data_IF_228569916319
#
_entry.id   IF_228569916319
#
_cell.length_a   1.000
_cell.length_b   1.000
_cell.length_c   1.000
_cell.angle_alpha   90.00
_cell.angle_beta   90.00
_cell.angle_gamma   90.00
#
_symmetry.space_group_name_H-M   'P 1'
#
loop_
_entity.id
_entity.type
_entity.pdbx_description
1 polymer ?
#
# COMPACT_ATOMS: atom_id res chain seq x y z
N UNK A 1 -29.37 52.00 2.37
CA UNK A 1 -28.23 51.17 1.74
C UNK A 1 -27.79 50.11 2.44
N UNK A 2 -28.37 48.77 1.32
CA UNK A 2 -28.24 47.41 1.84
C UNK A 2 -26.68 47.60 1.62
N UNK A 3 -25.93 46.90 2.50
CA UNK A 3 -24.80 46.82 3.20
C UNK A 3 -24.83 44.79 2.16
N UNK A 4 -23.95 45.00 1.03
CA UNK A 4 -23.37 43.48 0.64
C UNK A 4 -22.64 42.87 1.48
N UNK A 5 -23.31 41.89 1.86
CA UNK A 5 -22.07 40.80 2.43
C UNK A 5 -21.33 40.16 1.66
N UNK A 6 -19.97 40.83 1.82
CA UNK A 6 -18.92 40.30 0.88
C UNK A 6 -19.02 38.81 1.37
N UNK A 7 -19.14 37.86 0.35
CA UNK A 7 -19.00 36.57 0.48
C UNK A 7 -17.05 35.88 1.02
N UNK A 8 -16.53 35.69 1.70
CA UNK A 8 -15.37 34.66 1.78
C UNK A 8 -14.47 34.40 0.75
N UNK A 9 -13.73 34.02 0.36
CA UNK A 9 -12.88 33.00 -0.41
C UNK A 9 -13.02 31.83 0.13
N UNK A 10 -13.40 30.62 -0.04
CA UNK A 10 -13.54 29.60 0.47
C UNK A 10 -11.55 28.90 -0.02
N UNK A 11 -11.18 29.16 1.40
CA UNK A 11 -9.81 27.88 1.07
C UNK A 11 -9.96 26.94 0.93
N UNK A 12 -8.98 26.08 -0.16
CA UNK A 12 -9.12 25.25 -0.28
C UNK A 12 -8.83 24.35 0.62
N UNK A 13 -9.83 23.27 0.83
CA UNK A 13 -9.42 22.38 2.06
C UNK A 13 -8.67 21.27 1.74
N UNK A 14 -7.56 21.61 2.57
CA UNK A 14 -6.39 21.02 2.77
C UNK A 14 -6.49 19.96 4.04
N UNK A 15 -7.60 20.02 4.50
CA UNK A 15 -7.32 19.01 6.07
C UNK A 15 -7.10 17.33 5.41
N UNK A 16 -5.98 17.08 5.92
CA UNK A 16 -5.67 15.61 5.94
C UNK A 16 -6.69 14.85 6.43
N UNK A 17 -8.01 14.63 6.48
CA UNK A 17 -9.03 13.96 7.24
C UNK A 17 -8.61 12.14 7.35
N UNK A 18 -8.72 11.75 8.21
CA UNK A 18 -8.99 10.33 8.38
C UNK A 18 -10.31 10.00 7.11
N UNK A 19 -9.60 9.12 6.52
CA UNK A 19 -10.72 8.43 5.65
C UNK A 19 -11.90 7.71 6.07
N UNK A 20 -11.86 7.26 7.35
CA UNK A 20 -12.25 6.71 8.46
C UNK A 20 -12.66 7.03 9.16
N UNK A 21 -13.39 7.23 10.02
CA UNK A 21 -13.85 8.15 11.53
C UNK A 21 -12.93 6.86 12.51
N UNK A 22 -13.75 5.67 12.44
CA UNK A 22 -13.60 4.36 13.16
C UNK A 22 -13.05 3.22 12.00
N UNK A 23 -11.53 2.99 12.85
CA UNK A 23 -10.87 1.40 11.65
C UNK A 23 -11.80 0.49 11.52
N UNK A 24 -12.39 0.25 10.11
CA UNK A 24 -13.29 -1.28 10.28
C UNK A 24 -12.53 -2.32 10.43
N UNK A 25 -13.28 -3.64 11.18
CA UNK A 25 -13.26 -4.38 11.42
C UNK A 25 -12.65 -5.65 10.27
N UNK A 26 -13.10 -5.40 9.35
CA UNK A 26 -12.82 -6.41 8.53
C UNK A 26 -12.42 -5.08 6.77
N UNK A 27 -11.51 -5.51 5.96
CA UNK A 27 -10.56 -4.99 5.12
C UNK A 27 -10.60 -6.05 3.95
N UNK A 28 -11.07 -6.01 2.79
CA UNK A 28 -10.76 -6.30 1.63
C UNK A 28 -9.31 -5.86 1.50
N UNK A 29 -8.69 -7.21 0.64
CA UNK A 29 -7.34 -7.10 0.69
C UNK A 29 -7.00 -7.35 -0.42
N UNK A 30 -5.32 -7.33 -1.01
CA UNK A 30 -4.84 -8.01 -2.43
C UNK A 30 -3.46 -8.06 -1.75
N UNK A 31 -2.99 -9.10 -2.10
CA UNK A 31 -1.61 -10.17 -1.96
C UNK A 31 -1.09 -9.32 -2.87
N UNK A 32 0.48 -8.99 -2.63
CA UNK A 32 1.49 -8.74 -2.71
C UNK A 32 2.51 -9.00 -2.74
N UNK A 33 3.12 -9.77 -4.36
CA UNK A 33 4.66 -10.71 -3.83
C UNK A 33 5.62 -10.29 -4.27
N UNK A 34 7.15 -10.09 -3.56
CA UNK A 34 7.83 -9.40 -4.53
C UNK A 34 9.08 -9.96 -3.63
N UNK A 35 10.20 -10.18 -5.10
CA UNK A 35 11.62 -10.80 -4.50
C UNK A 35 13.01 -9.69 -4.86
N UNK A 36 13.21 -9.69 -3.66
CA UNK A 36 14.50 -8.34 -3.60
C UNK A 36 15.63 -9.85 -3.47
N UNK A 37 16.47 -9.53 -4.51
CA UNK A 37 17.74 -10.68 -4.10
C UNK A 37 17.17 -12.45 -3.68
N UNK A 38 17.79 -12.54 -2.99
CA UNK A 38 16.96 -13.90 -2.55
C UNK A 38 16.18 -14.24 -1.35
N UNK A 39 15.54 -12.95 -0.96
CA UNK A 39 14.61 -12.88 -0.21
C UNK A 39 13.35 -12.26 -1.04
N UNK A 40 12.37 -13.48 -0.27
CA UNK A 40 11.08 -13.20 -0.99
C UNK A 40 10.03 -12.46 0.31
N UNK A 41 9.32 -11.74 -0.42
CA UNK A 41 8.46 -10.74 0.42
C UNK A 41 7.30 -11.20 0.24
N UNK A 42 6.22 -10.70 0.88
CA UNK A 42 4.59 -10.84 0.90
C UNK A 42 4.30 -9.12 1.57
N UNK A 43 3.09 -8.52 0.91
CA UNK A 43 2.36 -7.59 1.55
C UNK A 43 1.11 -7.69 1.39
N UNK A 44 0.05 -7.63 2.25
CA UNK A 44 -1.13 -7.56 2.21
C UNK A 44 -1.63 -6.07 2.37
N UNK A 45 -2.65 -5.64 1.49
CA UNK A 45 -3.12 -3.81 1.48
C UNK A 45 -4.34 -3.91 1.68
N UNK A 46 -4.26 -3.82 2.51
CA UNK A 46 -6.13 -3.15 3.18
C UNK A 46 -6.33 -1.97 2.74
N UNK A 47 -7.98 -2.59 1.32
CA UNK A 47 -8.67 -1.68 0.80
C UNK A 47 -9.79 -1.07 1.66
N UNK A 48 -10.05 0.45 1.59
CA UNK A 48 -11.41 0.52 1.45
C UNK A 48 -12.08 1.89 0.35
N UNK A 49 -12.86 1.18 -0.43
CA UNK A 49 -13.60 1.86 -1.68
C UNK A 49 -12.62 1.77 -2.91
N UNK A 50 -11.14 0.96 -2.93
CA UNK A 50 -10.57 0.33 -3.65
C UNK A 50 -9.28 1.09 -3.46
N UNK A 51 -9.09 2.30 -1.96
CA UNK A 51 -7.58 2.81 -1.72
C UNK A 51 -6.92 2.39 -0.89
N UNK A 52 -5.67 1.92 -0.83
CA UNK A 52 -4.79 1.56 0.36
C UNK A 52 -5.28 2.38 1.69
N UNK A 53 -5.89 1.27 2.60
CA UNK A 53 -6.18 1.77 3.43
C UNK A 53 -4.86 1.70 5.09
N UNK A 54 -4.46 0.32 4.79
CA UNK A 54 -3.31 -0.49 5.47
C UNK A 54 -2.50 -1.27 4.91
N UNK A 55 -1.40 -1.24 5.13
CA UNK A 55 -0.20 -2.29 4.78
C UNK A 55 -0.12 -3.64 5.57
N UNK A 56 0.20 -4.53 5.73
CA UNK A 56 0.70 -5.61 6.34
C UNK A 56 1.67 -6.31 5.23
N UNK A 57 3.62 -6.23 5.42
CA UNK A 57 4.12 -6.51 5.26
C UNK A 57 5.42 -7.29 5.67
N UNK A 58 6.38 -8.06 5.15
CA UNK A 58 7.45 -9.18 5.41
C UNK A 58 8.03 -10.11 4.87
N UNK A 59 9.00 -11.00 5.46
CA UNK A 59 9.23 -11.89 4.73
C UNK A 59 8.50 -13.23 4.21
N UNK A 60 8.13 -13.16 3.32
CA UNK A 60 7.81 -14.56 2.48
C UNK A 60 8.45 -15.88 2.45
N UNK A 61 9.13 -16.79 3.95
CA UNK A 61 9.73 -17.95 3.76
C UNK A 61 8.44 -18.83 4.48
N UNK A 62 8.75 -19.84 4.43
CA UNK A 62 8.09 -21.21 4.70
C UNK A 62 8.75 -21.76 5.64
N UNK A 63 9.76 -21.28 6.42
CA UNK A 63 9.72 -21.86 8.02
C UNK A 63 9.72 -20.76 9.03
N UNK A 64 9.49 -19.83 8.74
CA UNK A 64 9.41 -18.84 9.97
C UNK A 64 8.14 -17.80 9.37
N UNK A 65 8.22 -17.62 7.96
CA UNK A 65 6.88 -16.91 7.44
C UNK A 65 5.71 -16.91 7.21
N UNK A 66 4.99 -16.10 6.13
CA UNK A 66 3.34 -16.26 6.36
C UNK A 66 3.36 -17.10 5.17
N UNK A 67 2.78 -18.58 5.06
CA UNK A 67 2.49 -19.66 4.35
C UNK A 67 1.05 -18.95 3.80
N UNK A 68 0.80 -18.67 2.94
CA UNK A 68 0.16 -17.66 1.94
C UNK A 68 0.00 -17.91 0.62
N UNK A 69 -0.60 -19.52 0.05
CA UNK A 69 -0.13 -20.06 -1.53
C UNK A 69 -0.51 -18.94 -2.45
N UNK A 70 0.58 -19.54 -3.45
CA UNK A 70 0.85 -18.16 -4.31
C UNK A 70 -0.55 -17.95 -5.45
N UNK A 71 -1.32 -18.90 -5.31
CA UNK A 71 -2.67 -18.39 -6.44
C UNK A 71 -3.57 -17.67 -5.57
N UNK A 72 -3.26 -17.34 -4.36
CA UNK A 72 -4.01 -16.22 -3.43
C UNK A 72 -3.55 -14.41 -3.47
N UNK A 73 -4.21 -14.08 -3.85
CA UNK A 73 -3.85 -12.57 -4.32
C UNK A 73 -4.89 -11.54 -4.09
N UNK A 74 -6.17 -12.12 -3.62
CA UNK A 74 -7.07 -11.25 -2.87
C UNK A 74 -7.50 -12.09 -1.63
N UNK A 75 -7.72 -11.36 -0.52
CA UNK A 75 -8.68 -11.77 0.57
C UNK A 75 -9.21 -10.64 1.87
N UNK A 76 -9.32 -11.09 2.80
CA UNK A 76 -9.58 -10.24 3.75
C UNK A 76 -9.16 -9.50 4.80
N UNK A 77 -8.43 -8.87 5.28
CA UNK A 77 -7.86 -8.54 6.61
C UNK A 77 -9.01 -8.24 7.53
N UNK A 78 -9.07 -9.42 8.64
CA UNK A 78 -9.87 -8.97 9.85
C UNK A 78 -9.09 -8.80 11.49
N UNK A 79 -9.60 -7.82 11.65
CA UNK A 79 -9.28 -7.54 13.28
C UNK A 79 -9.82 -8.49 14.26
N UNK A 80 -8.90 -9.30 14.91
CA UNK A 80 -10.01 -9.69 15.94
C UNK A 80 -9.05 -9.17 17.12
N UNK A 81 -10.26 -9.34 17.78
CA UNK A 81 -10.12 -9.16 19.46
C UNK A 81 -10.25 -10.21 20.22
N UNK A 82 -9.27 -10.56 21.38
CA UNK A 82 -9.01 -11.66 22.34
C UNK A 82 -10.04 -11.34 23.40
N UNK A 83 -10.89 -12.60 24.76
CA UNK A 83 -11.12 -11.46 25.44
C UNK A 83 -10.75 -10.93 26.29
N UNK A 84 -8.84 -10.98 26.29
CA UNK A 84 -8.39 -10.59 27.18
C UNK A 84 -8.42 -8.69 26.93
N UNK A 85 -8.77 -8.51 25.54
CA UNK A 85 -8.64 -7.38 24.97
C UNK A 85 -7.31 -7.06 24.15
N UNK A 86 -6.30 -8.03 24.15
CA UNK A 86 -5.68 -8.27 22.82
C UNK A 86 -5.88 -8.31 21.65
N UNK A 87 -5.25 -7.59 20.69
CA UNK A 87 -5.56 -7.15 19.10
C UNK A 87 -4.56 -7.92 18.52
N UNK A 88 -5.19 -8.51 17.84
CA UNK A 88 -4.91 -9.29 16.59
C UNK A 88 -5.62 -8.98 15.14
N UNK A 89 -3.96 -9.51 13.89
CA UNK A 89 -4.61 -9.18 12.42
C UNK A 89 -4.92 -10.29 12.21
N UNK A 90 -5.66 -11.15 11.44
CA UNK A 90 -6.22 -12.19 10.42
C UNK A 90 -5.72 -11.74 9.67
N UNK A 91 -5.36 -12.60 8.25
CA UNK A 91 -5.74 -12.64 6.96
C UNK A 91 -6.74 -13.85 6.29
N UNK A 92 -7.97 -13.97 5.81
CA UNK A 92 -8.59 -14.78 5.12
C UNK A 92 -9.20 -14.93 3.50
N UNK A 93 -8.74 -15.78 3.05
CA UNK A 93 -9.27 -16.19 1.89
C UNK A 93 -9.76 -16.93 1.22
N UNK A 94 -10.25 -17.23 0.36
CA UNK A 94 -11.21 -18.66 -0.08
C UNK A 94 -9.86 -19.28 -1.13
N UNK A 95 -10.08 -20.78 -0.11
CA UNK A 95 -9.00 -21.93 -1.16
C UNK A 95 -9.56 -22.29 -2.25
N UNK A 96 -8.97 -23.19 -3.42
CA UNK A 96 -9.48 -23.80 -4.34
C UNK A 96 -10.21 -24.60 -4.07
N UNK A 97 -10.56 -24.96 -2.87
CA UNK A 97 -11.98 -26.20 -2.77
C UNK A 97 -13.43 -25.38 -1.87
N UNK A 98 -12.96 -24.10 -2.39
CA UNK A 98 -14.15 -22.84 -1.61
C UNK A 98 -14.57 -23.05 -0.29
N UNK A 99 -13.14 -23.88 0.55
CA UNK A 99 -13.66 -23.19 2.13
C UNK A 99 -12.35 -21.63 2.43
N UNK A 100 -13.02 -20.96 3.33
CA UNK A 100 -12.28 -20.39 4.20
C UNK A 100 -11.25 -20.47 4.72
N UNK A 101 -10.05 -20.28 4.57
CA UNK A 101 -8.78 -20.10 5.85
C UNK A 101 -8.33 -19.20 5.78
N UNK A 102 -7.92 -19.11 7.02
CA UNK A 102 -7.42 -18.23 7.91
C UNK A 102 -5.90 -18.15 8.09
N UNK A 103 -5.26 -17.28 8.07
CA UNK A 103 -4.01 -17.40 8.79
C UNK A 103 -4.45 -15.91 9.81
N UNK A 104 -3.71 -16.91 10.66
CA UNK A 104 -4.21 -16.01 12.16
C UNK A 104 -3.01 -14.91 12.80
N UNK A 105 -2.48 -14.38 13.31
CA UNK A 105 -1.48 -13.61 13.95
C UNK A 105 -0.42 -12.98 12.97
N UNK A 106 -1.08 -12.31 11.75
CA UNK A 106 -0.60 -11.91 10.45
C UNK A 106 0.41 -10.37 11.35
N UNK A 107 -0.07 -9.65 12.09
CA UNK A 107 0.95 -8.68 12.35
C UNK A 107 2.02 -9.32 13.70
N UNK A 108 1.70 -10.56 13.97
CA UNK A 108 2.90 -11.29 14.78
C UNK A 108 3.99 -12.25 14.40
N UNK A 109 3.86 -12.12 12.94
CA UNK A 109 4.54 -13.05 12.31
C UNK A 109 5.81 -12.40 11.16
N UNK A 110 5.94 -10.30 11.50
CA UNK A 110 6.92 -10.06 11.20
C UNK A 110 7.85 -9.62 11.89
N UNK A 111 9.21 -9.58 11.35
CA UNK A 111 10.36 -9.05 11.81
C UNK A 111 9.44 -7.50 12.66
N UNK A 112 9.79 -7.12 14.10
CA UNK A 112 9.50 -6.36 14.80
C UNK A 112 9.66 -5.08 13.97
N UNK A 113 11.32 -4.38 13.46
CA UNK A 113 11.68 -3.18 12.77
C UNK A 113 10.61 -3.38 11.46
N UNK A 114 10.49 -4.21 10.31
CA UNK A 114 9.40 -3.82 8.88
C UNK A 114 8.01 -3.78 10.08
N UNK A 115 7.84 -4.59 10.82
CA UNK A 115 6.29 -4.26 11.56
C UNK A 115 6.00 -2.58 11.86
N UNK A 116 6.93 -1.86 12.55
CA UNK A 116 7.28 -0.74 13.00
C UNK A 116 6.97 0.43 11.77
N UNK A 117 7.24 0.34 10.49
CA UNK A 117 7.58 0.68 9.51
C UNK A 117 6.41 0.50 8.74
N UNK A 118 5.70 -0.83 8.86
CA UNK A 118 4.33 -0.87 7.98
C UNK A 118 3.13 -0.22 8.73
N UNK A 119 3.30 -0.29 10.04
CA UNK A 119 2.33 0.69 11.15
C UNK A 119 2.19 2.04 11.01
N UNK A 120 3.59 2.83 10.76
CA UNK A 120 3.97 3.66 10.61
C UNK A 120 3.29 4.66 8.64
N UNK A 121 3.43 3.58 7.82
CA UNK A 121 2.95 3.59 6.26
C UNK A 121 1.49 3.57 6.51
N UNK A 122 0.67 2.32 7.05
CA UNK A 122 -0.22 2.50 7.44
C UNK A 122 -1.02 3.41 8.07
N UNK A 123 -0.59 4.04 9.12
CA UNK A 123 -0.76 5.32 9.92
C UNK A 123 -0.85 6.69 8.22
N UNK A 124 0.17 6.57 8.08
CA UNK A 124 -0.39 7.95 6.46
C UNK A 124 -1.61 7.58 5.65
N UNK A 125 -1.20 6.22 5.06
CA UNK A 125 -2.35 5.83 4.72
C UNK A 125 -3.99 5.96 5.05
N UNK A 126 -4.28 5.95 6.25
CA UNK A 126 -5.20 5.84 7.17
C UNK A 126 -5.59 7.26 6.99
N UNK A 127 -4.45 8.27 7.46
CA UNK A 127 -4.88 9.75 7.29
C UNK A 127 -5.34 10.35 5.83
N UNK A 128 -5.04 9.50 4.45
CA UNK A 128 -5.62 9.71 3.60
C UNK A 128 -4.53 10.49 2.75
N UNK A 129 -3.52 10.59 3.06
CA UNK A 129 -2.42 11.11 2.17
C UNK A 129 -2.34 10.23 0.91
N UNK A 130 -2.35 11.05 -0.65
CA UNK A 130 -2.38 10.80 -1.71
C UNK A 130 -1.05 9.82 -1.63
N UNK A 131 -1.43 9.00 -2.64
CA UNK A 131 -0.22 7.67 -3.08
C UNK A 131 0.71 7.91 -3.17
N UNK A 132 0.86 9.35 -4.11
CA UNK A 132 2.17 9.66 -4.61
C UNK A 132 2.85 10.11 -3.59
N UNK A 133 2.43 10.89 -2.50
CA UNK A 133 3.34 11.62 -1.79
C UNK A 133 3.56 10.66 -0.52
N UNK A 134 2.82 9.47 -0.47
CA UNK A 134 3.06 8.17 0.37
C UNK A 134 4.30 7.65 -0.24
N UNK A 135 4.51 7.14 -1.56
CA UNK A 135 5.42 6.56 -2.17
C UNK A 135 6.75 7.47 -1.71
N UNK A 136 7.06 8.87 -1.95
CA UNK A 136 8.29 9.82 -1.65
C UNK A 136 8.56 9.74 -0.57
N UNK A 137 7.35 9.85 0.20
CA UNK A 137 7.63 8.73 2.16
C UNK A 137 8.26 8.08 2.21
N UNK A 138 8.20 6.80 1.82
CA UNK A 138 8.32 5.33 1.72
C UNK A 138 10.01 5.57 1.49
N UNK A 139 10.15 5.95 0.11
CA UNK A 139 11.47 6.33 -0.75
C UNK A 139 12.56 6.64 -0.06
N UNK A 140 11.82 8.00 0.33
CA UNK A 140 13.24 9.03 1.30
C UNK A 140 13.15 8.23 2.96
N UNK A 141 12.63 7.18 3.06
CA UNK A 141 13.17 6.40 4.16
C UNK A 141 14.96 5.64 4.32
N UNK A 142 15.56 6.01 4.68
CA UNK A 142 17.10 6.18 5.05
C UNK A 142 17.34 5.61 6.54
N UNK A 143 17.58 4.15 6.56
CA UNK A 143 17.67 3.33 7.35
C UNK A 143 18.62 2.26 7.24
N UNK A 144 19.69 1.85 8.78
CA UNK A 144 21.22 1.35 8.27
C UNK A 144 21.75 0.51 8.22
N UNK A 145 20.28 -0.82 7.56
CA UNK A 145 20.13 -2.02 7.46
C UNK A 145 20.31 -1.72 5.89
N UNK A 146 20.90 -2.96 4.85
CA UNK A 146 20.63 -2.96 3.62
C UNK A 146 19.60 -3.87 3.03
N UNK A 147 19.01 -4.66 4.06
CA UNK A 147 17.80 -5.35 3.35
C UNK A 147 16.10 -4.29 3.66
N UNK A 148 16.37 -3.39 4.39
CA UNK A 148 15.20 -2.23 4.44
C UNK A 148 15.14 -1.34 3.13
N UNK A 149 16.59 -1.11 2.35
CA UNK A 149 16.40 -0.65 1.08
C UNK A 149 15.73 -1.12 -0.13
N UNK A 150 15.80 -2.84 0.10
CA UNK A 150 15.12 -3.73 -0.72
C UNK A 150 13.83 -4.02 -0.33
N UNK A 151 13.57 -4.03 0.67
CA UNK A 151 12.26 -4.02 1.52
C UNK A 151 11.24 -2.92 1.05
N UNK A 152 11.54 -1.33 1.00
CA UNK A 152 10.83 -0.19 0.86
C UNK A 152 10.70 -0.48 -0.68
N UNK A 153 11.82 -0.68 -1.31
CA UNK A 153 11.55 -0.96 -2.88
C UNK A 153 10.25 -2.05 -3.15
N UNK A 154 9.85 -2.86 -2.35
CA UNK A 154 8.77 -3.76 -2.62
C UNK A 154 7.84 -2.97 -1.73
N UNK A 155 7.82 -2.20 -0.85
CA UNK A 155 6.57 -1.44 -0.19
C UNK A 155 6.03 -0.61 -1.52
N UNK A 156 7.02 -0.15 -2.14
CA UNK A 156 7.24 0.77 -3.44
C UNK A 156 5.90 0.83 -4.13
N UNK A 157 6.51 -0.69 -4.70
CA UNK A 157 5.85 -2.00 -5.69
C UNK A 157 4.41 -2.03 -5.77
N UNK A 158 4.13 -2.83 -4.24
CA UNK A 158 2.97 -3.28 -3.79
C UNK A 158 1.81 -1.47 -4.06
N UNK A 159 2.63 -0.56 -3.44
CA UNK A 159 1.40 0.86 -3.82
C UNK A 159 1.18 1.16 -5.03
N UNK A 160 2.25 1.28 -5.86
CA UNK A 160 2.13 2.03 -6.92
C UNK A 160 0.92 2.03 -8.10
N UNK A 161 0.70 0.56 -7.92
CA UNK A 161 -0.87 -0.13 -8.73
C UNK A 161 -1.85 0.63 -8.53
N UNK A 162 -1.96 1.65 -7.03
CA UNK A 162 -2.64 2.52 -6.57
C UNK A 162 -2.81 3.96 -7.01
N UNK A 163 -2.01 4.41 -7.85
CA UNK A 163 -1.86 5.73 -8.44
C UNK A 163 -2.79 6.09 -9.54
N UNK A 164 -3.88 6.88 -9.28
CA UNK A 164 -4.73 7.59 -10.15
C UNK A 164 -4.09 7.13 -11.71
N UNK A 165 -4.50 6.81 -12.76
CA UNK A 165 -4.43 6.49 -13.83
C UNK A 165 -4.24 7.90 -14.37
N UNK A 166 -3.43 8.47 -15.16
CA UNK A 166 -2.88 9.44 -15.78
C UNK A 166 -1.82 10.31 -14.55
N UNK A 167 -1.47 9.87 -13.58
CA UNK A 167 0.18 9.99 -12.90
C UNK A 167 0.91 10.33 -13.41
N UNK A 168 1.38 11.55 -13.62
CA UNK A 168 2.47 11.93 -14.12
C UNK A 168 3.82 11.52 -13.27
N UNK A 169 4.80 10.48 -13.83
CA UNK A 169 6.07 10.31 -13.25
C UNK A 169 7.26 11.61 -13.15
N UNK A 170 6.97 12.25 -12.88
CA UNK A 170 7.67 13.66 -12.50
C UNK A 170 9.05 13.27 -12.13
N UNK A 171 10.25 13.88 -12.82
CA UNK A 171 11.80 13.67 -12.55
C UNK A 171 11.86 12.40 -13.64
N UNK A 172 10.99 11.68 -13.81
CA UNK A 172 11.61 10.14 -14.68
C UNK A 172 11.41 10.58 -16.66
N UNK A 173 13.12 10.15 -16.78
CA UNK A 173 12.38 10.92 -18.04
C UNK A 173 12.44 9.23 -19.03
N UNK A 174 11.66 9.11 -20.06
CA UNK A 174 11.57 7.90 -20.97
C UNK A 174 12.68 7.26 -21.94
N UNK A 175 13.03 6.02 -21.15
CA UNK A 175 13.94 5.22 -21.01
C UNK A 175 14.36 5.01 -23.12
N UNK A 176 13.13 5.32 -23.81
CA UNK A 176 13.16 5.13 -25.58
C UNK A 176 13.53 6.42 -26.04
N UNK A 177 12.82 7.91 -25.80
CA UNK A 177 12.70 8.47 -26.50
C UNK A 177 13.41 9.91 -25.49
N UNK A 178 13.95 9.85 -24.12
CA UNK A 178 14.10 10.55 -23.42
C UNK A 178 13.35 11.93 -22.96
N UNK A 179 12.28 11.46 -23.35
CA UNK A 179 11.19 13.02 -23.27
C UNK A 179 10.36 12.57 -21.60
N UNK A 180 10.37 13.41 -20.86
CA UNK A 180 9.71 13.29 -19.87
C UNK A 180 7.91 13.67 -19.61
N UNK A 181 7.68 12.76 -20.50
CA UNK A 181 6.28 12.07 -20.30
C UNK A 181 6.16 11.05 -20.27
N UNK A 182 6.37 10.55 -19.15
CA UNK A 182 5.91 9.08 -18.53
C UNK A 182 4.45 9.70 -17.77
N UNK A 183 3.55 8.65 -17.42
CA UNK A 183 2.13 8.47 -17.10
C UNK A 183 2.53 6.84 -16.51
N UNK A 184 1.45 7.22 -15.30
CA UNK A 184 0.49 5.86 -14.57
C UNK A 184 -0.05 5.72 -15.08
N UNK A 185 -0.67 4.43 -16.08
CA UNK A 185 -1.91 4.06 -16.55
C UNK A 185 -2.14 2.07 -16.07
N UNK A 186 -3.19 2.25 -15.04
CA UNK A 186 -3.37 0.82 -14.75
C UNK A 186 -2.26 -0.02 -14.18
N UNK A 187 -1.18 0.72 -13.18
CA UNK A 187 -0.10 0.07 -12.57
C UNK A 187 1.14 -0.01 -14.14
N UNK A 188 1.17 0.72 -15.32
CA UNK A 188 2.28 0.23 -15.64
C UNK A 188 2.33 1.86 -15.86
N UNK A 189 3.50 1.92 -16.45
CA UNK A 189 4.42 3.48 -16.39
C UNK A 189 4.29 3.43 -18.13
N UNK A 190 3.78 4.00 -18.56
CA UNK A 190 3.76 4.59 -20.24
C UNK A 190 4.08 6.13 -20.56
N UNK A 191 4.95 5.82 -21.83
CA UNK A 191 5.16 7.18 -22.38
C UNK A 191 4.03 7.92 -23.22
N UNK A 192 3.15 8.56 -22.90
CA UNK A 192 2.39 9.48 -24.34
C UNK A 192 3.59 10.46 -25.13
N UNK A 193 4.31 10.11 -25.32
CA UNK A 193 5.35 10.62 -26.95
C UNK A 193 5.40 9.54 -27.48
N UNK A 194 5.82 8.35 -27.13
CA UNK A 194 6.74 7.38 -27.84
C UNK A 194 5.94 5.98 -27.81
N UNK A 195 4.61 6.06 -27.02
CA UNK A 195 3.91 4.92 -26.93
C UNK A 195 4.65 3.48 -25.61
N UNK A 196 6.12 3.59 -25.18
CA UNK A 196 6.38 3.05 -24.72
C UNK A 196 6.24 2.27 -23.67
N UNK A 197 5.85 1.77 -23.19
CA UNK A 197 5.28 1.21 -21.74
C UNK A 197 5.92 -0.02 -21.12
N UNK A 198 6.02 -0.04 -19.61
CA UNK A 198 6.61 -1.24 -18.56
C UNK A 198 6.01 -0.90 -17.50
N UNK A 199 5.16 -2.28 -17.05
CA UNK A 199 4.18 -2.76 -16.16
C UNK A 199 5.38 -2.94 -14.99
N UNK A 200 5.29 -2.94 -13.70
CA UNK A 200 5.86 -3.38 -12.32
C UNK A 200 5.55 -4.57 -12.07
#
# INVERSE_FOLDING_TARGET
MALEKKEKPALPDNSLQPHVIKRPIELEADVVRFQNNKEKWIAFVGLIDGKPYEIFTGLADDDDGIFCPKSVNKGKIIKAIAPDGTKRYDFQFINKRGYKTTIEGLSEKFNPEYWNYAKLISGVLRYGMPIDQVLKLVGGLELDNKSINTWKMGVERALKKYLPNGTNAIGQRCPNCGQETLIYQEGCLICTSCGTSKCG
#
